data_IF_087493794364
#
_entry.id   IF_087493794364
#
_cell.length_a   1.000
_cell.length_b   1.000
_cell.length_c   1.000
_cell.angle_alpha   90.00
_cell.angle_beta   90.00
_cell.angle_gamma   90.00
#
_symmetry.space_group_name_H-M   'P 1'
#
loop_
_entity.id
_entity.type
_entity.pdbx_description
1 polymer ?
#
# COMPACT_ATOMS: atom_id res chain seq x y z
N UNK A 1 38.35 -5.60 -5.80
CA UNK A 1 37.50 -6.00 -7.51
C UNK A 1 36.08 -5.30 -7.49
N UNK A 2 35.95 -4.59 -8.24
CA UNK A 2 35.06 -3.21 -8.64
C UNK A 2 33.10 -4.23 -9.02
N UNK A 3 32.65 -4.36 -7.54
CA UNK A 3 31.31 -4.93 -8.09
C UNK A 3 30.71 -4.08 -9.02
N UNK A 4 30.52 -4.26 -10.46
CA UNK A 4 29.71 -3.97 -11.11
C UNK A 4 28.42 -4.28 -10.82
N UNK A 5 27.71 -3.49 -10.17
CA UNK A 5 26.06 -3.50 -9.87
C UNK A 5 25.50 -4.38 -10.49
N UNK A 6 24.77 -5.27 -10.53
CA UNK A 6 24.61 -6.26 -11.47
C UNK A 6 22.93 -5.99 -11.31
N UNK A 7 22.98 -5.04 -12.65
CA UNK A 7 21.29 -4.49 -13.02
C UNK A 7 20.24 -6.00 -13.12
N UNK A 8 19.64 -6.14 -12.38
CA UNK A 8 18.46 -7.52 -12.33
C UNK A 8 17.47 -6.73 -13.94
N UNK A 9 17.38 -7.30 -14.87
CA UNK A 9 16.63 -7.23 -16.28
C UNK A 9 15.16 -6.99 -15.95
N UNK A 10 14.66 -7.78 -14.71
CA UNK A 10 13.39 -8.01 -14.67
C UNK A 10 13.13 -6.64 -13.26
N UNK A 11 13.90 -6.22 -12.88
CA UNK A 11 13.51 -5.32 -11.70
C UNK A 11 13.33 -3.76 -12.44
N UNK A 12 12.77 -3.92 -12.93
CA UNK A 12 11.78 -2.68 -14.23
C UNK A 12 10.72 -2.02 -13.66
N UNK A 13 10.04 -1.30 -14.31
CA UNK A 13 8.70 -0.62 -14.36
C UNK A 13 7.82 -1.11 -15.39
N UNK A 14 6.36 -1.55 -15.38
CA UNK A 14 6.06 -1.52 -16.63
C UNK A 14 4.56 -0.35 -16.77
N UNK A 15 4.75 0.69 -17.09
CA UNK A 15 3.51 1.33 -17.94
C UNK A 15 2.51 0.78 -19.06
N UNK A 16 1.15 1.05 -18.51
CA UNK A 16 0.25 0.18 -19.08
C UNK A 16 -0.89 0.81 -19.14
N UNK A 17 -2.08 0.67 -20.20
CA UNK A 17 -2.97 1.71 -20.36
C UNK A 17 -4.58 1.79 -19.30
N UNK A 18 -3.88 0.37 -18.72
CA UNK A 18 -5.17 -0.45 -17.57
C UNK A 18 -4.34 -1.37 -16.86
N UNK A 19 -4.75 -2.11 -15.96
CA UNK A 19 -4.20 -4.00 -15.32
C UNK A 19 -4.48 -4.75 -16.27
N UNK A 20 -3.82 -5.92 -16.15
CA UNK A 20 -4.26 -6.99 -16.50
C UNK A 20 -3.81 -7.87 -15.67
N UNK A 21 -4.34 -9.29 -16.17
CA UNK A 21 -3.84 -10.57 -15.56
C UNK A 21 -2.28 -11.06 -15.65
N UNK A 22 -1.57 -10.57 -17.13
CA UNK A 22 -0.04 -10.84 -17.38
C UNK A 22 0.56 -9.55 -15.73
N UNK A 23 -0.08 -8.45 -15.75
CA UNK A 23 0.73 -7.53 -15.07
C UNK A 23 0.70 -7.90 -13.19
N UNK A 24 -0.32 -8.61 -13.15
CA UNK A 24 -0.34 -8.79 -11.89
C UNK A 24 0.49 -10.21 -11.54
N UNK A 25 0.42 -10.92 -12.47
CA UNK A 25 1.44 -12.73 -12.43
C UNK A 25 3.02 -11.68 -12.48
N UNK A 26 3.25 -11.04 -13.34
CA UNK A 26 4.52 -10.88 -13.54
C UNK A 26 5.21 -10.09 -12.31
N UNK A 27 4.02 -9.18 -11.27
CA UNK A 27 4.74 -8.85 -10.37
C UNK A 27 4.83 -9.69 -9.21
N UNK A 28 4.04 -11.07 -9.23
CA UNK A 28 3.79 -12.02 -8.71
C UNK A 28 4.97 -12.87 -8.68
N UNK A 29 5.53 -13.35 -10.00
CA UNK A 29 6.40 -13.94 -10.42
C UNK A 29 7.96 -12.83 -10.74
N UNK A 30 8.00 -11.83 -9.93
CA UNK A 30 9.05 -10.86 -9.98
C UNK A 30 9.53 -10.66 -11.38
N UNK A 31 8.73 -10.56 -12.32
CA UNK A 31 9.23 -10.23 -13.97
C UNK A 31 9.44 -8.21 -14.30
N UNK A 32 8.33 -7.95 -13.48
CA UNK A 32 8.71 -6.16 -12.73
C UNK A 32 8.68 -6.45 -11.38
N UNK A 33 9.22 -4.97 -11.09
CA UNK A 33 8.72 -4.50 -9.70
C UNK A 33 7.68 -3.48 -9.53
N UNK A 34 6.79 -3.02 -10.49
CA UNK A 34 6.09 -2.41 -10.31
C UNK A 34 5.29 -2.27 -11.98
N UNK A 35 3.82 -2.05 -11.51
CA UNK A 35 2.98 -1.50 -12.66
C UNK A 35 1.77 -0.05 -12.75
N UNK A 36 2.68 1.05 -13.44
CA UNK A 36 1.73 2.06 -13.47
C UNK A 36 0.61 2.00 -14.40
N UNK A 37 -0.55 2.68 -13.89
CA UNK A 37 -1.94 3.39 -15.15
C UNK A 37 -2.01 4.59 -14.66
N UNK A 38 -1.21 5.21 -15.23
CA UNK A 38 -1.59 6.43 -15.39
C UNK A 38 -3.24 6.97 -16.07
N UNK A 39 -3.94 8.05 -15.47
CA UNK A 39 -5.30 8.60 -15.29
C UNK A 39 -6.07 6.96 -15.57
N UNK A 40 -6.09 5.75 -14.24
CA UNK A 40 -6.69 5.12 -14.01
C UNK A 40 -8.03 5.72 -13.48
N UNK A 41 -7.89 6.69 -12.79
CA UNK A 41 -8.90 7.93 -12.02
C UNK A 41 -8.98 9.24 -12.93
N UNK A 42 -9.54 9.77 -13.15
CA UNK A 42 -9.93 11.56 -13.60
C UNK A 42 -9.43 12.20 -12.25
N UNK A 43 -8.78 13.43 -13.15
CA UNK A 43 -8.78 14.27 -11.75
C UNK A 43 -9.38 14.81 -11.45
N UNK A 44 -10.60 14.98 -11.73
CA UNK A 44 -12.09 15.31 -11.51
C UNK A 44 -12.67 14.58 -10.48
N UNK A 45 -12.98 13.90 -10.70
CA UNK A 45 -12.85 12.60 -9.41
C UNK A 45 -12.05 12.18 -8.01
N UNK A 46 -10.97 12.30 -8.60
CA UNK A 46 -9.65 12.69 -7.82
C UNK A 46 -10.42 13.72 -6.83
N UNK A 47 -10.49 15.21 -6.95
CA UNK A 47 -10.63 16.70 -6.56
C UNK A 47 -12.20 16.09 -5.76
N UNK A 48 -13.01 15.41 -6.09
CA UNK A 48 -14.00 14.77 -5.66
C UNK A 48 -14.05 14.49 -4.57
N UNK A 49 -12.98 13.11 -4.35
CA UNK A 49 -12.57 12.41 -3.40
C UNK A 49 -11.52 13.10 -2.02
N UNK A 50 -11.09 14.39 -3.03
CA UNK A 50 -10.05 15.16 -1.83
C UNK A 50 -11.24 15.76 -1.26
N UNK A 51 -12.24 16.66 -1.61
CA UNK A 51 -13.00 17.53 -1.32
C UNK A 51 -13.63 16.97 -0.39
N UNK A 52 -14.29 15.98 -0.53
CA UNK A 52 -15.38 14.83 0.68
C UNK A 52 -14.26 14.53 1.68
N UNK A 53 -12.96 14.40 1.48
CA UNK A 53 -12.23 13.99 2.73
C UNK A 53 -11.60 15.16 3.75
N UNK A 54 -11.63 16.39 2.71
CA UNK A 54 -11.41 17.91 3.75
C UNK A 54 -12.74 18.02 4.48
N UNK A 55 -13.59 17.61 3.87
CA UNK A 55 -15.40 18.34 4.79
C UNK A 55 -15.29 17.50 5.96
N UNK A 56 -14.99 16.17 5.75
CA UNK A 56 -14.74 15.00 6.90
C UNK A 56 -13.59 15.51 8.03
N UNK A 57 -14.18 15.34 9.39
CA UNK A 57 -13.23 15.62 10.51
C UNK A 57 -12.15 14.48 10.51
N UNK A 58 -11.06 14.37 10.12
CA UNK A 58 -9.85 13.82 10.14
C UNK A 58 -9.69 13.35 11.64
N UNK A 59 -9.90 12.37 12.40
CA UNK A 59 -9.56 11.66 13.41
C UNK A 59 -7.74 11.92 13.19
N UNK A 60 -6.93 13.14 13.90
CA UNK A 60 -5.74 13.22 14.26
C UNK A 60 -5.22 11.85 15.02
N UNK A 61 -4.39 11.20 14.59
CA UNK A 61 -3.71 10.11 15.43
C UNK A 61 -4.01 10.83 17.34
N UNK A 62 -3.77 10.04 18.58
CA UNK A 62 -3.39 10.39 19.51
C UNK A 62 -1.99 10.81 19.19
N UNK A 63 -1.40 11.59 19.56
CA UNK A 63 0.40 12.10 19.50
C UNK A 63 1.07 10.75 20.01
N UNK A 64 0.61 9.81 20.29
CA UNK A 64 1.62 8.98 21.05
C UNK A 64 2.24 7.76 19.87
N UNK A 65 1.66 7.28 18.54
CA UNK A 65 2.83 5.92 18.37
C UNK A 65 3.14 6.06 17.01
N UNK A 66 2.99 7.16 16.01
CA UNK A 66 3.88 7.21 14.71
C UNK A 66 4.68 8.44 14.58
N UNK A 67 5.77 8.39 14.38
CA UNK A 67 7.08 9.35 13.73
C UNK A 67 7.22 8.41 12.78
N UNK A 68 7.01 9.41 11.74
CA UNK A 68 6.47 10.78 11.09
C UNK A 68 5.04 10.74 11.47
N UNK A 69 4.60 11.93 11.52
CA UNK A 69 2.56 12.17 11.26
C UNK A 69 2.42 11.61 10.30
N UNK A 70 1.25 10.75 10.03
CA UNK A 70 0.51 10.32 8.49
C UNK A 70 -0.60 10.59 9.09
N UNK A 71 -1.64 11.13 8.61
CA UNK A 71 -3.04 11.52 8.43
C UNK A 71 -3.89 9.88 7.81
N UNK A 72 -4.61 9.89 8.54
CA UNK A 72 -5.16 8.52 7.64
C UNK A 72 -6.68 8.21 7.77
N UNK A 73 -7.23 8.75 6.80
CA UNK A 73 -9.08 7.96 6.62
C UNK A 73 -9.29 6.53 6.21
N UNK A 74 -10.16 5.95 7.37
CA UNK A 74 -10.41 4.35 7.01
C UNK A 74 -9.13 4.04 8.26
N UNK A 75 -9.10 2.67 8.48
CA UNK A 75 -8.46 1.67 9.42
C UNK A 75 -7.47 1.28 8.68
N UNK A 76 -6.85 0.46 8.83
CA UNK A 76 -5.55 -0.35 8.60
C UNK A 76 -5.02 -1.11 9.22
N UNK A 77 -5.12 -2.63 9.08
CA UNK A 77 -5.00 -3.86 9.98
C UNK A 77 -3.85 -3.33 10.84
N UNK A 78 -2.55 -3.56 9.84
CA UNK A 78 -1.56 -2.86 10.91
C UNK A 78 -1.15 -2.59 12.33
N UNK A 79 -2.07 -1.61 11.97
CA UNK A 79 -2.16 -0.34 13.41
C UNK A 79 -2.46 -0.84 14.54
N UNK A 80 -3.44 -1.93 14.31
CA UNK A 80 -4.06 -2.95 15.53
C UNK A 80 -3.36 -4.20 15.00
N UNK A 81 -2.09 -4.32 15.25
CA UNK A 81 -1.38 -5.34 15.54
C UNK A 81 -0.87 -5.57 17.07
N UNK A 82 -1.13 -6.50 17.35
CA UNK A 82 0.22 -6.79 18.79
C UNK A 82 0.40 -8.36 18.91
N UNK A 83 1.45 -8.46 18.91
CA UNK A 83 2.09 -9.46 19.71
C UNK A 83 2.00 -10.95 18.09
N UNK A 84 2.01 -10.06 17.20
CA UNK A 84 1.65 -10.95 15.42
C UNK A 84 0.33 -11.01 15.28
N UNK A 85 -0.35 -10.59 15.91
CA UNK A 85 -2.24 -11.13 15.54
C UNK A 85 -2.79 -9.74 15.02
N UNK A 86 -4.02 -9.85 14.67
CA UNK A 86 -5.45 -9.44 14.99
C UNK A 86 -5.58 -8.53 16.11
N UNK A 87 -5.59 -7.51 16.64
CA UNK A 87 -5.83 -7.19 18.12
C UNK A 87 -7.43 -7.00 17.94
N UNK A 88 -8.54 -7.30 19.16
CA UNK A 88 -9.81 -7.05 19.07
C UNK A 88 -10.24 -5.50 18.65
N UNK A 89 -9.46 -4.80 19.00
CA UNK A 89 -9.74 -3.42 19.07
C UNK A 89 -9.75 -2.41 17.46
N UNK A 90 -9.11 -3.48 16.55
CA UNK A 90 -9.27 -3.70 15.15
C UNK A 90 -10.64 -3.43 14.62
N UNK A 91 -11.32 -5.03 15.34
CA UNK A 91 -13.13 -4.54 15.04
C UNK A 91 -14.02 -3.20 14.68
N UNK A 92 -14.01 -3.05 15.81
CA UNK A 92 -14.51 -1.78 16.57
C UNK A 92 -14.55 -0.05 16.02
N UNK A 93 -13.09 -0.38 15.40
CA UNK A 93 -12.35 0.64 14.78
C UNK A 93 -13.20 0.90 13.19
N UNK A 94 -12.93 -0.77 12.91
CA UNK A 94 -13.25 -0.90 11.34
C UNK A 94 -14.67 -0.46 11.14
N UNK A 95 -15.76 -0.77 12.14
CA UNK A 95 -17.38 -0.65 12.81
C UNK A 95 -17.51 1.11 12.19
N UNK A 96 -16.65 1.71 12.90
CA UNK A 96 -16.20 3.17 12.87
C UNK A 96 -15.83 3.68 11.43
N UNK A 97 -14.72 3.12 11.09
CA UNK A 97 -14.37 3.79 9.60
C UNK A 97 -15.41 3.58 8.56
N UNK A 98 -16.27 2.46 8.38
CA UNK A 98 -17.55 1.95 7.44
C UNK A 98 -18.11 3.17 7.57
N UNK A 99 -18.61 3.34 9.05
CA UNK A 99 -19.46 4.85 9.28
C UNK A 99 -18.74 6.11 8.51
N UNK A 100 -17.45 6.27 8.71
CA UNK A 100 -17.21 7.67 8.22
C UNK A 100 -17.10 7.26 6.64
N UNK A 101 -16.93 6.52 6.26
CA UNK A 101 -16.28 6.22 4.59
C UNK A 101 -18.49 6.35 4.09
N UNK A 102 -19.23 5.95 5.27
CA UNK A 102 -20.37 6.29 4.20
C UNK A 102 -21.54 7.66 4.48
N UNK A 103 -20.58 8.60 5.45
CA UNK A 103 -20.89 9.42 5.74
C UNK A 103 -19.95 10.44 4.50
N UNK A 104 -19.05 10.31 3.70
CA UNK A 104 -18.60 11.09 2.99
C UNK A 104 -19.53 11.37 2.04
N UNK A 105 -20.47 10.53 1.85
CA UNK A 105 -21.97 10.32 0.81
C UNK A 105 -20.88 10.55 -0.90
N UNK A 106 -20.21 10.19 -0.98
CA UNK A 106 -19.43 10.04 -2.22
C UNK A 106 -20.49 9.52 -3.43
N UNK A 107 -20.44 9.66 -4.67
CA UNK A 107 -21.29 9.64 -5.57
C UNK A 107 -21.02 8.06 -6.00
N UNK A 108 -19.83 7.36 -5.72
CA UNK A 108 -19.25 5.96 -6.00
C UNK A 108 -18.42 6.05 -4.93
N UNK A 109 -17.81 4.75 -4.35
CA UNK A 109 -16.69 3.75 -3.79
C UNK A 109 -15.22 3.80 -4.36
N UNK A 110 -14.24 4.88 -4.05
CA UNK A 110 -12.90 4.90 -4.54
C UNK A 110 -12.59 3.52 -4.61
N UNK A 111 -12.76 3.23 -3.43
CA UNK A 111 -11.92 1.55 -3.08
C UNK A 111 -12.57 0.63 -4.07
N UNK A 112 -13.87 0.76 -4.04
CA UNK A 112 -14.15 -0.53 -4.80
C UNK A 112 -14.25 -0.37 -6.48
N UNK A 113 -13.99 0.90 -6.65
CA UNK A 113 -13.70 0.97 -8.41
C UNK A 113 -12.48 1.16 -8.65
N UNK A 114 -11.30 1.10 -7.47
CA UNK A 114 -10.32 0.60 -7.98
C UNK A 114 -9.79 -0.42 -7.56
N UNK A 115 -10.61 -1.47 -6.99
CA UNK A 115 -10.21 -3.36 -6.87
C UNK A 115 -11.21 -3.68 -8.08
N UNK A 116 -12.41 -3.04 -8.75
CA UNK A 116 -12.44 -3.34 -9.68
C UNK A 116 -11.73 -3.43 -11.09
N UNK A 117 -11.28 -2.09 -11.22
CA UNK A 117 -10.12 -1.67 -12.41
C UNK A 117 -9.14 -2.93 -12.51
N UNK A 118 -8.33 -3.32 -11.00
CA UNK A 118 -7.55 -4.15 -11.03
C UNK A 118 -7.83 -5.39 -11.43
N UNK A 119 -8.88 -6.08 -10.72
CA UNK A 119 -9.46 -7.41 -11.32
C UNK A 119 -10.32 -7.51 -12.36
N UNK A 120 -10.40 -6.36 -13.82
CA UNK A 120 -11.14 -6.57 -14.90
C UNK A 120 -10.80 -7.63 -15.61
N UNK A 121 -9.59 -7.61 -15.98
CA UNK A 121 -8.94 -8.83 -16.65
C UNK A 121 -8.47 -10.26 -15.80
N UNK A 122 -8.58 -10.34 -14.24
CA UNK A 122 -8.61 -11.11 -13.24
C UNK A 122 -9.55 -12.75 -13.59
N UNK A 123 -9.22 -13.63 -13.56
CA UNK A 123 -10.69 -14.63 -13.97
C UNK A 123 -11.29 -14.72 -12.68
N UNK A 124 -11.25 -13.82 -11.70
CA UNK A 124 -11.82 -13.46 -10.48
C UNK A 124 -12.13 -12.41 -10.27
N UNK A 125 -12.83 -11.34 -9.35
CA UNK A 125 -12.70 -10.23 -8.87
C UNK A 125 -11.67 -10.39 -7.70
N UNK A 126 -11.74 -9.00 -7.60
CA UNK A 126 -10.55 -8.36 -6.33
C UNK A 126 -11.78 -8.51 -5.06
N UNK A 127 -11.82 -9.81 -4.18
CA UNK A 127 -12.22 -10.02 -2.73
C UNK A 127 -11.86 -8.67 -1.98
N UNK A 128 -12.87 -8.46 -1.18
CA UNK A 128 -12.04 -7.72 0.48
C UNK A 128 -11.87 -8.97 1.12
N UNK A 129 -10.71 -9.69 1.77
CA UNK A 129 -10.02 -10.47 2.33
C UNK A 129 -11.14 -10.43 4.19
N UNK A 130 -11.01 -11.98 4.66
CA UNK A 130 -11.77 -12.00 5.80
C UNK A 130 -10.25 -12.50 6.87
N UNK A 131 -10.39 -11.86 7.92
CA UNK A 131 -9.95 -12.86 9.12
C UNK A 131 -11.06 -13.31 9.71
N UNK A 132 -10.98 -14.99 10.25
CA UNK A 132 -12.01 -15.70 10.86
C UNK A 132 -13.03 -15.44 10.41
N UNK A 133 -13.50 -15.00 9.34
CA UNK A 133 -14.61 -15.21 8.11
C UNK A 133 -15.53 -13.50 8.64
N UNK A 134 -14.86 -13.11 9.18
CA UNK A 134 -15.44 -11.43 9.62
C UNK A 134 -14.78 -10.75 8.19
N UNK A 135 -15.20 -9.85 7.46
CA UNK A 135 -14.88 -9.29 6.13
C UNK A 135 -13.70 -7.89 6.99
N UNK A 136 -12.47 -7.42 6.45
CA UNK A 136 -11.50 -6.43 6.64
C UNK A 136 -12.36 -5.76 6.10
N UNK A 137 -10.76 -4.21 6.70
CA UNK A 137 -11.17 -3.33 6.07
C UNK A 137 -10.57 -3.35 4.43
N UNK A 138 -11.63 -2.83 3.34
CA UNK A 138 -11.14 -2.63 2.04
C UNK A 138 -10.03 -1.66 1.45
N UNK A 139 -9.51 -1.05 2.37
CA UNK A 139 -8.17 -0.23 2.09
C UNK A 139 -8.18 1.07 3.05
N UNK A 140 -7.46 2.37 3.14
CA UNK A 140 -7.30 3.58 3.44
C UNK A 140 -6.92 4.75 2.48
N UNK A 141 -7.01 6.26 3.22
CA UNK A 141 -6.76 6.90 2.25
C UNK A 141 -5.25 7.27 3.43
N UNK A 142 -4.59 8.07 3.19
CA UNK A 142 -2.95 8.24 3.79
C UNK A 142 -2.80 9.62 3.04
N UNK A 143 -2.00 10.44 3.90
CA UNK A 143 -1.54 11.49 3.65
C UNK A 143 -0.33 11.44 4.51
N UNK A 144 1.04 11.51 3.82
CA UNK A 144 2.57 11.45 4.99
C UNK A 144 3.21 12.69 4.12
N UNK A 145 3.45 13.45 4.92
CA UNK A 145 4.13 14.96 4.29
C UNK A 145 5.60 14.55 4.70
N UNK A 146 5.61 13.84 5.77
CA UNK A 146 7.11 13.11 5.82
C UNK A 146 7.69 12.12 5.54
N UNK A 147 6.96 11.70 4.25
CA UNK A 147 7.39 10.40 3.51
C UNK A 147 6.50 8.89 4.81
N UNK A 148 7.27 7.74 4.44
CA UNK A 148 6.93 6.86 4.81
C UNK A 148 8.95 6.50 5.02
N UNK A 149 9.61 6.03 6.23
CA UNK A 149 10.45 5.17 6.75
C UNK A 149 10.53 3.86 5.57
N UNK A 150 11.78 3.56 5.61
CA UNK A 150 12.35 2.15 4.93
C UNK A 150 11.49 0.67 5.18
N UNK A 151 10.34 0.66 5.03
CA UNK A 151 9.67 -1.17 5.62
C UNK A 151 9.37 -1.68 4.34
N UNK A 152 8.83 -2.67 4.72
CA UNK A 152 8.16 -3.75 4.26
C UNK A 152 6.84 -4.59 4.39
N UNK A 153 5.60 -5.47 3.73
CA UNK A 153 4.34 -5.05 3.94
C UNK A 153 4.32 -6.63 3.76
N UNK A 154 4.59 -7.69 3.86
CA UNK A 154 4.14 -8.73 4.02
C UNK A 154 3.35 -9.63 5.34
N UNK A 155 2.31 -9.83 5.35
CA UNK A 155 1.69 -10.24 6.02
C UNK A 155 1.96 -11.68 6.50
N UNK A 156 2.50 -12.92 6.01
CA UNK A 156 2.77 -14.19 6.07
C UNK A 156 4.34 -14.15 7.23
N UNK A 157 5.07 -12.66 7.29
CA UNK A 157 5.94 -12.66 8.45
C UNK A 157 5.52 -11.65 9.48
N UNK A 158 4.76 -10.89 8.89
CA UNK A 158 4.32 -9.64 10.18
C UNK A 158 2.99 -10.41 11.36
N UNK A 159 2.17 -11.53 10.39
CA UNK A 159 1.28 -12.40 11.55
C UNK A 159 2.05 -13.65 11.85
N UNK A 160 1.33 -14.00 13.06
CA UNK A 160 2.01 -15.20 13.92
C UNK A 160 0.68 -16.29 13.30
N UNK A 161 -0.46 -15.67 12.69
CA UNK A 161 -1.67 -16.39 12.47
C UNK A 161 -1.57 -15.96 11.05
N UNK A 162 -2.24 -17.37 9.92
CA UNK A 162 -3.15 -16.71 8.78
C UNK A 162 -4.16 -15.48 8.63
N UNK A 163 -3.35 -14.40 8.10
CA UNK A 163 -4.47 -13.26 8.56
C UNK A 163 -5.87 -13.15 7.31
N UNK A 164 -5.64 -14.25 6.90
CA UNK A 164 -6.80 -14.37 5.56
C UNK A 164 -7.48 -15.55 5.73
N UNK A 165 -7.49 -16.41 6.07
CA UNK A 165 -7.73 -17.76 5.78
C UNK A 165 -7.08 -18.92 4.97
N UNK A 166 -6.13 -17.83 4.15
CA UNK A 166 -5.57 -18.40 2.83
C UNK A 166 -4.22 -18.46 2.63
N UNK A 167 -3.05 -19.06 2.30
CA UNK A 167 -2.08 -18.57 2.18
C UNK A 167 -1.54 -17.84 0.79
N UNK A 168 -0.47 -16.89 1.42
CA UNK A 168 -0.25 -15.93 0.20
C UNK A 168 1.04 -16.83 -0.80
N UNK A 169 0.79 -16.90 -1.87
CA UNK A 169 1.53 -16.33 -2.87
C UNK A 169 2.68 -15.09 -2.94
N UNK A 170 1.79 -14.14 -3.18
CA UNK A 170 2.06 -12.99 -3.46
C UNK A 170 1.67 -11.92 -2.69
N UNK A 171 2.35 -10.76 -2.05
CA UNK A 171 1.21 -9.53 -1.01
C UNK A 171 2.32 -8.14 -2.50
N UNK A 172 0.75 -7.55 -2.63
CA UNK A 172 1.15 -6.64 -3.45
C UNK A 172 0.36 -5.14 -2.56
N UNK A 173 1.14 -4.10 -2.86
CA UNK A 173 0.80 -2.72 -2.57
C UNK A 173 -0.10 -1.98 -3.73
N UNK A 174 -1.30 -1.57 -3.43
CA UNK A 174 -2.00 -0.54 -4.41
C UNK A 174 -2.14 0.39 -4.02
N UNK A 175 -1.77 1.78 -4.68
CA UNK A 175 -1.96 3.43 -4.73
C UNK A 175 -2.77 3.55 -5.60
N UNK A 176 -3.41 4.51 -5.25
CA UNK A 176 -4.21 5.32 -6.08
C UNK A 176 -4.05 6.97 -5.98
N UNK A 177 -3.19 7.40 -6.54
CA UNK A 177 -2.83 9.16 -6.27
C UNK A 177 -3.72 9.80 -6.58
N UNK A 178 -4.70 10.68 -5.23
CA UNK A 178 -5.27 11.89 -5.15
C UNK A 178 -5.16 12.89 -5.33
N UNK A 179 -3.99 13.23 -4.33
CA UNK A 179 -3.23 14.23 -4.90
C UNK A 179 -1.49 14.43 -4.51
N UNK A 180 -0.98 14.87 -5.39
CA UNK A 180 0.44 14.90 -5.42
C UNK A 180 1.32 16.14 -4.86
N UNK A 181 2.36 16.15 -4.38
CA UNK A 181 3.29 17.10 -4.16
C UNK A 181 4.02 17.57 -5.66
N UNK A 182 4.56 18.71 -5.57
CA UNK A 182 5.29 19.94 -6.37
C UNK A 182 6.92 18.55 -7.04
N UNK A 183 7.46 18.46 -5.33
CA UNK A 183 8.32 17.95 -4.78
C UNK A 183 8.40 16.79 -4.01
N UNK A 184 9.17 15.85 -4.32
CA UNK A 184 8.95 14.46 -2.91
C UNK A 184 7.73 13.36 -3.57
N UNK A 185 7.26 12.96 -2.58
CA UNK A 185 6.52 12.06 -2.33
C UNK A 185 6.58 11.00 -3.28
N UNK A 186 7.64 10.38 -3.52
CA UNK A 186 8.21 9.36 -5.01
C UNK A 186 7.93 8.24 -3.84
N UNK A 187 7.09 7.48 -4.36
CA UNK A 187 7.13 5.96 -4.07
C UNK A 187 8.79 4.91 -3.93
N UNK A 188 10.17 5.07 -3.19
CA UNK A 188 11.16 4.02 -3.75
C UNK A 188 10.83 2.66 -3.52
N UNK A 189 10.95 2.34 -4.15
CA UNK A 189 10.99 0.18 -4.07
C UNK A 189 12.90 -0.04 -4.85
N UNK A 190 13.27 -1.17 -3.39
CA UNK A 190 14.67 -1.70 -3.29
C UNK A 190 14.29 -3.16 -4.10
N UNK A 191 15.50 -3.33 -4.98
CA UNK A 191 15.59 -5.31 -4.90
C UNK A 191 16.03 -6.09 -3.63
N UNK A 192 15.09 -5.57 -2.87
CA UNK A 192 15.59 -6.06 -1.34
C UNK A 192 14.54 -6.58 -0.31
N UNK A 193 14.71 -8.24 -0.16
CA UNK A 193 13.16 -8.17 0.78
C UNK A 193 14.15 -8.42 2.28
N UNK A 194 12.95 -8.46 3.42
CA UNK A 194 13.65 -9.32 4.44
C UNK A 194 14.29 -9.97 5.10
N UNK A 195 15.54 -9.83 5.50
CA UNK A 195 15.78 -10.83 6.51
C UNK A 195 15.91 -11.09 7.08
N UNK A 196 15.99 -12.06 8.79
CA UNK A 196 15.79 -12.01 10.02
C UNK A 196 17.01 -11.12 10.60
N UNK A 197 17.88 -10.86 9.85
CA UNK A 197 19.37 -10.13 10.44
C UNK A 197 19.01 -8.36 10.11
N UNK A 198 18.19 -8.16 9.70
CA UNK A 198 17.98 -7.21 9.14
C UNK A 198 17.18 -6.08 10.62
N UNK A 199 16.65 -7.08 11.31
CA UNK A 199 15.97 -6.48 12.37
C UNK A 199 17.65 -5.29 13.85
N UNK A 200 18.54 -5.32 13.07
CA UNK A 200 19.62 -4.96 13.38
C UNK A 200 19.88 -2.94 13.11
N UNK A 201 19.15 -3.46 11.98
CA UNK A 201 18.66 -1.83 11.14
C UNK A 201 17.90 -0.85 11.64
N UNK A 202 16.80 -1.85 12.64
CA UNK A 202 15.43 -1.28 13.02
C UNK A 202 15.50 -0.69 14.04
N UNK A 203 15.51 0.98 14.43
CA UNK A 203 15.72 1.63 15.53
C UNK A 203 14.41 1.24 16.65
N UNK A 204 15.41 1.16 18.34
CA UNK A 204 14.33 0.88 19.13
C UNK A 204 12.75 1.36 18.80
N UNK A 205 11.41 0.97 18.97
CA UNK A 205 10.49 1.48 18.75
C UNK A 205 9.63 2.00 16.92
N UNK A 206 10.84 1.90 16.56
CA UNK A 206 10.20 2.61 14.85
C UNK A 206 9.25 1.76 14.36
N UNK A 207 8.40 1.68 13.11
CA UNK A 207 8.16 0.64 12.62
C UNK A 207 8.71 0.65 11.31
N UNK A 208 9.67 1.35 10.78
CA UNK A 208 11.02 1.27 9.70
C UNK A 208 12.48 1.24 10.37
N UNK A 209 13.19 0.83 8.81
CA UNK A 209 14.46 0.81 9.13
C UNK A 209 15.57 1.95 8.77
N UNK A 210 16.54 2.16 9.17
CA UNK A 210 17.28 3.02 8.76
C UNK A 210 17.94 2.68 7.19
N UNK A 211 18.55 3.47 6.52
CA UNK A 211 18.52 3.20 4.90
C UNK A 211 20.13 2.46 5.03
N UNK A 212 20.99 2.20 5.96
CA UNK A 212 21.91 0.83 6.02
C UNK A 212 20.94 -0.24 5.60
N UNK A 213 20.00 -0.93 6.19
CA UNK A 213 19.32 -1.89 5.41
C UNK A 213 19.28 -2.18 3.64
N UNK A 214 19.09 -0.89 3.34
CA UNK A 214 19.23 -0.83 1.76
C UNK A 214 20.23 -0.16 0.87
N UNK A 215 21.20 0.25 1.72
CA UNK A 215 22.41 0.81 1.42
C UNK A 215 23.29 0.09 -0.43
N UNK A 216 23.16 -0.93 -0.55
CA UNK A 216 23.69 -1.84 -1.67
C UNK A 216 22.74 -1.99 -2.36
N UNK A 217 21.30 -2.32 -2.46
CA UNK A 217 20.18 -2.54 -3.49
C UNK A 217 19.89 -1.61 -4.34
N UNK A 218 19.72 -2.24 -5.38
CA UNK A 218 18.92 -1.48 -6.41
C UNK A 218 17.60 -1.37 -6.06
N UNK A 219 17.31 0.45 -6.73
CA UNK A 219 15.99 0.89 -6.61
C UNK A 219 15.54 1.56 -7.64
N UNK A 220 14.24 1.95 -8.02
CA UNK A 220 13.35 2.26 -8.75
C UNK A 220 12.72 3.16 -7.89
N UNK A 221 12.45 4.44 -8.34
CA UNK A 221 12.36 5.81 -7.79
C UNK A 221 10.72 6.05 -8.57
N UNK A 222 9.75 6.16 -8.38
CA UNK A 222 8.71 6.14 -8.64
C UNK A 222 7.76 7.87 -8.35
N UNK A 223 7.85 9.07 -9.19
CA UNK A 223 7.51 9.88 -9.03
C UNK A 223 5.61 10.01 -9.47
N UNK A 224 4.96 10.03 -8.24
CA UNK A 224 3.21 9.95 -8.50
C UNK A 224 3.03 11.13 -9.40
N UNK A 225 1.51 10.75 -10.25
CA UNK A 225 0.75 11.55 -10.87
C UNK A 225 -0.72 11.86 -10.20
N UNK A 226 -1.24 12.56 -10.14
CA UNK A 226 -2.61 12.25 -9.95
C UNK A 226 -3.44 11.66 -10.53
N UNK A 227 -4.21 10.70 -10.31
CA UNK A 227 -5.46 9.68 -10.90
C UNK A 227 -4.52 8.37 -11.66
N UNK A 228 -3.41 8.23 -11.20
CA UNK A 228 -2.59 6.91 -10.96
C UNK A 228 -2.32 5.96 -10.39
N UNK A 229 -2.67 4.98 -10.94
CA UNK A 229 -2.46 3.64 -10.39
C UNK A 229 -1.30 2.85 -10.21
N UNK A 230 -0.65 2.76 -8.85
CA UNK A 230 0.35 2.07 -8.87
C UNK A 230 0.22 0.40 -8.02
N UNK A 231 0.31 -0.60 -8.87
CA UNK A 231 0.78 -1.78 -8.10
C UNK A 231 2.48 -1.71 -8.04
N UNK A 232 2.39 -2.27 -6.73
CA UNK A 232 4.46 -2.63 -6.91
C UNK A 232 4.63 -4.34 -5.77
N UNK A 233 5.31 -5.47 -5.37
CA UNK A 233 5.39 -6.08 -4.92
C UNK A 233 6.20 -5.22 -3.11
N UNK A 234 4.76 -5.24 -2.28
CA UNK A 234 5.32 -5.01 -0.89
C UNK A 234 6.09 -5.17 -0.55
N UNK A 235 6.38 -7.21 -0.63
CA UNK A 235 7.48 -7.73 0.33
C UNK A 235 9.03 -6.99 0.05
N UNK A 236 9.21 -6.80 -1.07
CA UNK A 236 10.29 -5.67 -1.26
C UNK A 236 10.40 -4.78 -0.29
N UNK A 237 11.59 -3.84 0.30
CA UNK A 237 11.79 -2.51 1.17
C UNK A 237 11.39 -1.80 0.20
N UNK A 238 10.60 -0.37 0.48
CA UNK A 238 9.67 0.50 -0.08
C UNK A 238 10.26 1.58 0.99
N UNK A 239 9.49 3.06 0.62
CA UNK A 239 9.96 4.17 1.45
C UNK A 239 8.90 5.12 0.28
N UNK A 240 8.60 6.68 0.75
CA UNK A 240 7.58 6.97 0.52
C UNK A 240 8.80 8.69 0.55
N UNK A 241 9.30 9.41 0.10
CA UNK A 241 9.61 10.81 -0.33
C UNK A 241 8.99 11.53 0.41
N UNK A 242 9.90 12.69 1.84
CA UNK A 242 9.14 13.40 1.96
C UNK A 242 9.03 14.41 1.01
N UNK A 243 7.75 15.26 1.15
CA UNK A 243 6.59 16.23 0.22
C UNK A 243 7.19 17.64 0.60
N UNK A 244 7.20 18.29 -0.60
CA UNK A 244 7.19 19.82 -0.34
C UNK A 244 6.23 20.54 -0.94
N UNK A 245 5.57 21.39 -0.26
CA UNK A 245 4.28 22.04 -0.86
C UNK A 245 3.27 21.37 -0.93
N UNK A 246 2.56 20.80 -1.68
CA UNK A 246 1.11 20.44 -2.16
C UNK A 246 1.26 18.91 -1.14
N UNK A 247 -0.12 18.66 -0.62
CA UNK A 247 -0.46 17.49 -0.03
C UNK A 247 -0.29 15.93 -0.94
N UNK A 248 0.78 15.17 -0.37
CA UNK A 248 0.34 14.03 -0.86
C UNK A 248 -0.92 12.84 -0.10
N UNK A 249 -1.93 12.48 -1.08
CA UNK A 249 -3.02 11.55 -0.66
C UNK A 249 -2.96 10.91 -1.35
N UNK A 250 -2.76 9.70 -0.98
CA UNK A 250 -2.97 8.45 -1.81
C UNK A 250 -4.25 7.86 -1.09
N UNK A 251 -4.89 7.35 -1.98
CA UNK A 251 -5.96 5.53 -1.20
C UNK A 251 -5.45 4.75 -1.95
N UNK A 252 -5.40 3.56 -0.64
CA UNK A 252 -4.23 2.38 -1.07
C UNK A 252 -4.82 1.30 -0.06
N UNK A 253 -4.54 0.24 -0.56
CA UNK A 253 -4.63 -1.06 0.14
C UNK A 253 -3.33 -2.33 -0.46
N UNK A 254 -3.71 -3.24 0.63
CA UNK A 254 -3.03 -4.29 0.23
C UNK A 254 -3.40 -5.18 -0.56
N UNK A 255 -2.72 -6.15 -1.36
CA UNK A 255 -3.56 -7.54 -2.35
C UNK A 255 -2.38 -8.69 -1.91
N UNK A 256 -3.51 -9.94 -2.15
CA UNK A 256 -2.98 -10.98 -1.87
C UNK A 256 -3.15 -11.80 -2.99
N UNK A 257 -2.58 -12.36 -3.75
CA UNK A 257 -2.69 -13.47 -4.53
C UNK A 257 -2.62 -14.66 -3.68
N UNK A 258 -4.03 -15.17 -3.21
CA UNK A 258 -3.77 -16.69 -2.49
C UNK A 258 -3.28 -17.64 -3.70
N UNK A 259 -3.04 -19.07 -3.06
CA UNK A 259 -2.43 -20.08 -3.77
C UNK A 259 -3.69 -20.98 -4.39
N UNK A 260 -4.87 -20.63 -4.43
CA UNK A 260 -5.69 -20.94 -4.89
C UNK A 260 -5.89 -20.20 -6.31
N UNK A 261 -5.61 -19.06 -6.62
CA UNK A 261 -5.62 -17.93 -7.49
C UNK A 261 -6.67 -16.67 -7.63
N UNK A 262 -7.06 -16.82 -5.86
CA UNK A 262 -7.64 -15.41 -5.56
C UNK A 262 -7.32 -14.23 -5.45
N UNK A 263 -7.45 -12.86 -5.50
CA UNK A 263 -6.96 -12.00 -5.07
C UNK A 263 -8.13 -11.37 -3.95
N UNK A 264 -7.55 -10.79 -2.83
CA UNK A 264 -7.90 -10.12 -1.59
C UNK A 264 -7.03 -9.17 -1.49
N UNK A 265 -8.09 -8.15 -1.46
CA UNK A 265 -7.56 -6.90 -0.52
C UNK A 265 -7.92 -6.85 0.94
N UNK A 266 -6.84 -5.74 1.55
CA UNK A 266 -6.93 -5.42 2.91
C UNK A 266 -6.80 -4.28 2.95
N UNK A 267 -6.81 -3.38 4.19
CA UNK A 267 -6.38 -1.65 4.62
C UNK A 267 -5.43 -2.46 5.88
#
# INVERSE_FOLDING_TARGET
MSSAHLHDPFFRTVTAAEFSREHIAGLAAGRWTAVRVPGLRSEADCGRVVEALQSATFESYGRQRVQPTVLRFGVGVSDHRSGGRVADSYWPALDAAREAWRDLRLPFDPLAEARQAIGADWPGAVGVGRHKGREMGAGVVREAPQGFLVHYDDAEREFTEDLLGAPLVAQLAFNLYLSVPETGGETVVWRRRWHPRDESFRPPGSYGYTDGVVQDAECIELKPTVGEGLLFDSRNYHAVRPSVGDRRIALGFSIGLTADGNLLAWG
#
